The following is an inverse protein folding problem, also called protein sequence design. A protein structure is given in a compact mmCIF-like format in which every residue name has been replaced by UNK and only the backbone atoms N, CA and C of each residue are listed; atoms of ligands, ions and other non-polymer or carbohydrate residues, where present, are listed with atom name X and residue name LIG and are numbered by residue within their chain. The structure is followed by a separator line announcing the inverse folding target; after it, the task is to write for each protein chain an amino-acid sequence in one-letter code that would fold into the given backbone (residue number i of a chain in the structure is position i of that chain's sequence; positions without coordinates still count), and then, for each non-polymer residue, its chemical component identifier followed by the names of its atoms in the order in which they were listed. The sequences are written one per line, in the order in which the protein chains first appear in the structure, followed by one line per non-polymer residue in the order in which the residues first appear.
data_IF_120400403666
#
_entry.id   IF_120400403666
#
_cell.length_a   1.000
_cell.length_b   1.000
_cell.length_c   1.000
_cell.angle_alpha   90.00
_cell.angle_beta   90.00
_cell.angle_gamma   90.00
#
_symmetry.space_group_name_H-M   'P 1'
#
loop_
_entity.id
_entity.type
_entity.pdbx_description
1 polymer ?
#
# COMPACT_ATOMS: atom_id res chain seq x y z
N UNK A 1 -17.88 39.95 7.98
CA UNK A 1 -16.23 41.07 7.88
C UNK A 1 -16.04 40.30 7.10
N UNK A 2 -15.04 40.82 5.71
CA UNK A 2 -14.56 40.49 4.56
C UNK A 2 -12.69 39.87 5.28
N UNK A 3 -12.18 38.22 5.46
CA UNK A 3 -11.58 38.06 5.51
C UNK A 3 -9.96 38.67 4.81
N UNK A 4 -10.04 39.86 4.89
CA UNK A 4 -8.39 40.62 3.74
C UNK A 4 -7.24 39.21 3.84
N UNK A 5 -7.09 39.30 5.13
CA UNK A 5 -5.59 38.74 5.32
C UNK A 5 -5.78 37.09 4.73
N UNK A 6 -6.83 36.31 4.97
CA UNK A 6 -7.25 34.92 4.46
C UNK A 6 -6.93 35.24 2.75
N UNK A 7 -7.82 35.75 2.23
CA UNK A 7 -7.33 36.19 0.71
C UNK A 7 -5.86 36.77 0.29
N UNK A 8 -5.37 37.54 1.32
CA UNK A 8 -3.96 37.87 0.99
C UNK A 8 -3.28 36.61 0.79
N UNK A 9 -3.39 36.22 1.87
CA UNK A 9 -2.11 34.83 1.92
C UNK A 9 -2.12 33.78 0.87
N UNK A 10 -3.70 33.19 0.45
CA UNK A 10 -4.15 32.50 -0.78
C UNK A 10 -3.15 33.20 -1.95
N UNK A 11 -3.38 34.71 -2.05
CA UNK A 11 -2.75 35.29 -3.41
C UNK A 11 -1.58 34.87 -3.27
N UNK A 12 -0.54 35.01 -2.24
CA UNK A 12 0.63 34.79 -2.42
C UNK A 12 1.39 33.48 -2.26
N UNK A 13 0.23 32.48 -1.87
CA UNK A 13 0.57 30.78 -2.22
C UNK A 13 0.41 30.59 -3.88
N UNK A 14 -0.23 31.08 -4.47
CA UNK A 14 -0.82 31.20 -5.79
C UNK A 14 0.04 31.75 -6.73
N UNK A 15 0.98 33.08 -6.48
CA UNK A 15 1.88 33.39 -6.90
C UNK A 15 3.40 32.93 -6.65
N UNK A 16 3.01 32.25 -5.99
CA UNK A 16 4.57 31.07 -5.67
C UNK A 16 4.63 30.13 -6.01
N UNK A 17 3.28 29.35 -6.71
CA UNK A 17 3.18 28.46 -7.69
C UNK A 17 3.84 29.00 -9.42
N UNK A 18 3.66 30.02 -9.31
CA UNK A 18 3.78 30.54 -10.86
C UNK A 18 5.70 30.03 -11.42
N UNK A 19 6.57 30.37 -10.82
CA UNK A 19 7.61 29.92 -10.33
C UNK A 19 7.98 28.49 -10.41
N UNK A 20 7.44 27.44 -9.78
CA UNK A 20 7.72 26.79 -9.54
C UNK A 20 6.84 25.55 -10.63
N UNK A 21 5.85 25.89 -11.23
CA UNK A 21 5.12 25.39 -12.56
C UNK A 21 6.34 25.61 -13.78
N UNK A 22 6.65 27.20 -13.88
CA UNK A 22 7.55 26.88 -14.73
C UNK A 22 9.06 26.71 -14.56
N UNK A 23 9.63 25.66 -13.35
CA UNK A 23 10.50 25.35 -12.96
C UNK A 23 10.58 24.20 -13.76
N UNK A 24 9.66 23.65 -12.99
CA UNK A 24 9.18 22.11 -13.78
C UNK A 24 8.78 21.52 -15.00
N UNK A 25 7.97 22.61 -15.47
CA UNK A 25 8.00 22.84 -17.59
C UNK A 25 9.21 22.81 -18.24
N UNK A 26 10.58 23.47 -17.75
CA UNK A 26 11.74 23.14 -17.77
C UNK A 26 12.88 22.50 -17.62
N UNK A 27 11.82 21.69 -16.86
CA UNK A 27 12.30 20.18 -16.85
C UNK A 27 13.63 20.39 -15.35
N UNK A 28 13.47 21.40 -14.71
CA UNK A 28 13.94 21.86 -13.51
C UNK A 28 13.28 21.26 -11.93
N UNK A 29 14.33 20.54 -10.91
CA UNK A 29 13.19 19.49 -10.13
C UNK A 29 12.77 20.79 -9.20
N UNK A 30 11.86 20.38 -8.52
CA UNK A 30 10.66 21.25 -7.39
C UNK A 30 10.64 20.68 -6.49
N UNK A 31 10.97 21.14 -5.22
CA UNK A 31 10.45 20.96 -3.73
C UNK A 31 8.70 20.91 -3.88
N UNK A 32 8.23 19.37 -3.88
CA UNK A 32 6.85 19.77 -3.85
C UNK A 32 6.30 19.71 -2.32
N UNK A 33 7.39 19.53 -1.20
CA UNK A 33 7.09 19.89 0.00
C UNK A 33 6.68 21.78 0.40
N UNK A 34 7.30 22.28 -0.74
CA UNK A 34 6.57 24.24 -0.54
C UNK A 34 5.40 24.06 -1.08
N UNK A 35 4.71 23.40 -2.08
CA UNK A 35 3.42 23.16 -2.15
C UNK A 35 2.41 23.56 -0.94
N UNK A 36 1.66 24.77 -0.93
CA UNK A 36 0.98 24.76 -0.57
C UNK A 36 -0.22 24.01 -0.38
N UNK A 37 -0.95 23.67 1.11
CA UNK A 37 -2.17 22.82 1.45
C UNK A 37 -3.37 23.28 0.24
N UNK A 38 -4.22 22.28 -0.37
CA UNK A 38 -5.34 22.69 -1.08
C UNK A 38 -6.11 23.21 0.30
N UNK A 39 -6.87 24.66 -0.19
CA UNK A 39 -7.35 25.18 0.59
C UNK A 39 -8.90 24.49 0.61
N UNK A 40 -9.36 24.47 2.08
CA UNK A 40 -10.61 24.02 1.88
C UNK A 40 -11.81 24.43 3.35
N UNK A 41 -12.94 24.77 3.07
CA UNK A 41 -13.57 26.00 3.51
C UNK A 41 -14.66 24.80 4.22
N UNK A 42 -15.02 25.03 5.93
CA UNK A 42 -16.18 24.61 6.21
C UNK A 42 -17.68 24.87 5.10
N UNK A 43 -17.38 25.35 4.12
CA UNK A 43 -18.48 25.94 3.20
C UNK A 43 -18.61 24.94 2.23
N UNK A 44 -17.35 24.29 1.71
CA UNK A 44 -17.36 23.33 1.13
C UNK A 44 -17.99 22.21 1.03
N UNK A 45 -18.92 21.54 2.41
CA UNK A 45 -19.30 20.42 3.09
C UNK A 45 -21.11 21.18 3.34
N UNK A 46 -21.43 22.75 3.11
CA UNK A 46 -22.77 22.73 3.39
C UNK A 46 -23.56 21.87 2.42
N UNK A 47 -24.68 21.88 2.29
CA UNK A 47 -26.10 21.67 1.97
C UNK A 47 -26.51 23.26 1.89
N UNK A 48 -26.60 23.68 0.43
CA UNK A 48 -27.79 24.61 0.36
C UNK A 48 -28.97 24.31 -0.03
N UNK A 49 -29.68 25.18 0.79
CA UNK A 49 -31.10 24.85 0.68
C UNK A 49 -31.82 25.08 -0.57
N UNK A 50 -32.77 23.79 -0.63
CA UNK A 50 -33.40 23.06 -1.86
C UNK A 50 -34.27 24.44 -2.53
N UNK A 51 -34.12 24.78 -3.65
CA UNK A 51 -35.07 25.81 -4.25
C UNK A 51 -36.58 25.40 -5.15
N UNK A 52 -36.23 23.64 -4.86
CA UNK A 52 -37.95 23.44 -5.12
C UNK A 52 -38.88 22.23 -4.35
N UNK A 53 -39.31 22.62 -3.63
CA UNK A 53 -40.04 21.80 -2.15
C UNK A 53 -39.00 21.84 -1.06
N UNK A 54 -39.87 21.40 0.04
CA UNK A 54 -38.50 20.92 1.23
C UNK A 54 -39.21 19.62 0.85
N UNK A 55 -37.43 18.90 0.98
CA UNK A 55 -36.98 17.49 0.99
C UNK A 55 -37.36 17.54 2.67
N UNK A 56 -38.18 15.92 2.65
CA UNK A 56 -38.77 15.56 3.73
C UNK A 56 -37.74 15.25 4.84
N UNK A 57 -38.41 15.68 6.20
CA UNK A 57 -37.39 15.58 7.23
C UNK A 57 -35.96 13.97 7.20
N UNK A 58 -37.07 13.16 6.64
CA UNK A 58 -36.43 11.55 6.79
C UNK A 58 -34.93 11.66 5.85
N UNK A 59 -35.41 12.43 4.72
CA UNK A 59 -34.75 12.12 3.32
C UNK A 59 -33.27 13.14 3.30
N UNK A 60 -33.84 14.63 4.63
CA UNK A 60 -32.71 15.59 4.97
C UNK A 60 -31.87 14.84 5.76
N UNK A 61 -31.97 14.25 6.66
CA UNK A 61 -31.17 13.60 7.71
C UNK A 61 -30.53 12.42 7.01
N UNK A 62 -31.08 11.94 5.80
CA UNK A 62 -29.61 11.24 4.79
C UNK A 62 -28.89 11.71 4.10
N UNK A 63 -29.58 13.02 3.66
CA UNK A 63 -28.41 14.09 3.38
C UNK A 63 -27.24 14.39 3.85
N UNK A 64 -27.82 14.39 4.95
CA UNK A 64 -26.62 15.17 6.33
C UNK A 64 -25.94 13.88 6.50
N UNK A 65 -26.16 12.84 6.75
CA UNK A 65 -25.61 12.04 7.34
C UNK A 65 -24.60 11.11 6.05
N UNK A 66 -24.98 11.43 4.95
CA UNK A 66 -23.69 10.88 3.60
C UNK A 66 -23.09 11.87 3.39
N UNK A 67 -23.33 13.13 4.01
CA UNK A 67 -22.42 14.69 3.73
C UNK A 67 -21.23 14.00 5.11
N UNK A 68 -22.03 14.02 6.04
CA UNK A 68 -20.61 13.70 7.05
C UNK A 68 -19.61 12.78 6.89
N UNK A 69 -19.71 11.53 5.81
CA UNK A 69 -19.22 10.29 5.70
C UNK A 69 -18.36 10.59 4.92
N UNK A 70 -18.85 11.76 3.64
CA UNK A 70 -18.04 11.77 2.42
C UNK A 70 -17.13 13.15 2.96
N UNK A 71 -17.59 13.59 3.62
CA UNK A 71 -16.58 14.87 4.64
C UNK A 71 -15.35 14.07 5.02
N UNK A 72 -15.26 13.13 5.81
CA UNK A 72 -14.45 12.07 6.36
C UNK A 72 -13.57 11.88 5.72
N UNK A 73 -14.10 11.06 4.58
CA UNK A 73 -13.45 10.26 3.31
C UNK A 73 -12.43 11.03 3.13
N UNK A 74 -12.69 12.60 2.67
CA UNK A 74 -12.22 13.47 1.74
C UNK A 74 -10.96 14.04 2.66
N UNK A 75 -11.03 14.75 4.08
CA UNK A 75 -10.47 15.17 4.94
C UNK A 75 -9.27 13.62 5.39
N UNK A 76 -9.68 12.65 4.91
CA UNK A 76 -8.69 11.48 5.10
C UNK A 76 -7.59 11.80 4.04
N UNK A 77 -8.49 11.53 2.61
CA UNK A 77 -7.69 11.79 1.70
C UNK A 77 -6.76 13.15 1.69
N UNK A 78 -6.85 14.16 2.34
CA UNK A 78 -6.24 15.17 2.30
C UNK A 78 -5.10 14.78 3.18
N UNK A 79 -5.35 13.98 4.60
CA UNK A 79 -4.34 14.14 5.68
C UNK A 79 -3.47 13.00 4.81
N UNK A 80 -3.87 12.23 4.66
CA UNK A 80 -2.55 11.26 3.31
C UNK A 80 -1.91 11.70 2.57
N UNK A 81 -2.24 12.51 1.66
CA UNK A 81 -1.79 13.17 0.58
C UNK A 81 -0.63 14.13 0.87
N UNK A 82 -1.01 15.23 2.12
CA UNK A 82 -0.57 16.04 2.90
C UNK A 82 1.04 15.03 3.31
N UNK A 83 0.57 14.19 3.94
CA UNK A 83 1.91 12.98 4.58
C UNK A 83 2.78 12.48 2.98
N UNK A 84 2.70 12.02 2.74
CA UNK A 84 3.20 12.16 1.33
C UNK A 84 3.77 13.09 0.86
N UNK A 85 3.18 14.28 0.56
CA UNK A 85 4.00 15.10 -0.08
C UNK A 85 5.09 15.72 0.76
N UNK A 86 4.74 15.48 2.09
CA UNK A 86 5.76 16.32 3.27
C UNK A 86 6.74 15.05 3.37
N UNK A 87 6.74 13.98 3.30
CA UNK A 87 7.89 12.72 2.73
C UNK A 87 8.14 13.14 1.62
N UNK A 88 8.10 13.76 0.45
CA UNK A 88 8.61 13.58 -0.86
C UNK A 88 7.98 12.31 -2.13
N UNK A 89 7.06 11.57 -1.53
CA UNK A 89 6.94 10.52 -2.16
C UNK A 89 5.66 11.36 -2.83
N UNK A 90 6.27 11.44 -4.03
CA UNK A 90 5.65 12.17 -5.43
C UNK A 90 4.16 11.21 -5.78
N UNK A 91 5.04 9.66 -5.56
CA UNK A 91 4.08 8.54 -6.25
C UNK A 91 2.54 8.24 -5.38
N UNK A 92 2.93 8.48 -3.95
CA UNK A 92 1.96 7.90 -3.11
C UNK A 92 1.17 9.36 -2.84
N UNK A 93 1.15 10.63 -2.93
CA UNK A 93 0.88 11.52 -3.15
C UNK A 93 0.12 11.85 -4.12
N UNK A 94 0.33 11.76 -5.61
CA UNK A 94 -0.87 11.67 -6.88
C UNK A 94 -1.48 10.89 -6.67
N UNK A 95 -1.45 9.27 -6.00
CA UNK A 95 -2.54 8.66 -5.98
C UNK A 95 -3.36 8.75 -4.80
N UNK A 96 -2.84 9.46 -3.45
CA UNK A 96 -4.04 9.86 -2.94
C UNK A 96 -4.90 11.34 -3.21
N UNK A 97 -4.05 11.85 -4.01
CA UNK A 97 -4.88 13.10 -4.80
C UNK A 97 -5.59 13.02 -5.34
N UNK A 98 -5.91 11.44 -6.36
CA UNK A 98 -6.57 11.35 -6.94
C UNK A 98 -8.04 10.60 -5.63
N UNK A 99 -7.39 10.14 -4.85
CA UNK A 99 -8.82 9.76 -3.93
C UNK A 99 -9.34 11.37 -3.42
N UNK A 100 -8.78 12.78 -3.01
CA UNK A 100 -9.06 13.70 -2.79
C UNK A 100 -9.88 13.61 -3.98
N UNK A 101 -9.59 14.03 -5.32
CA UNK A 101 -10.77 14.62 -6.54
C UNK A 101 -11.79 13.68 -6.30
N UNK A 102 -11.97 12.44 -6.33
CA UNK A 102 -12.76 11.49 -6.04
C UNK A 102 -13.68 11.78 -5.02
N UNK A 103 -13.78 12.10 -3.98
CA UNK A 103 -14.27 12.18 -2.95
C UNK A 103 -15.20 13.68 -2.69
N UNK A 104 -14.22 14.68 -3.46
CA UNK A 104 -14.83 15.90 -3.66
C UNK A 104 -16.02 15.92 -4.81
N UNK A 105 -15.93 15.19 -5.90
CA UNK A 105 -17.13 15.04 -6.61
C UNK A 105 -18.02 13.53 -6.24
N UNK A 106 -17.60 13.16 -5.49
CA UNK A 106 -18.66 12.66 -4.61
C UNK A 106 -20.07 13.94 -3.77
N UNK A 107 -19.38 14.82 -3.35
CA UNK A 107 -19.73 16.16 -2.37
C UNK A 107 -20.45 16.52 -3.53
N UNK A 108 -20.19 17.06 -4.53
CA UNK A 108 -20.70 17.84 -5.45
C UNK A 108 -21.84 17.15 -5.82
N UNK A 109 -21.70 15.96 -6.40
CA UNK A 109 -23.01 15.25 -6.98
C UNK A 109 -23.95 15.26 -5.50
N UNK A 110 -23.47 15.38 -4.43
CA UNK A 110 -24.70 14.88 -3.25
C UNK A 110 -25.26 16.41 -3.09
N UNK A 111 -24.43 17.75 -3.18
CA UNK A 111 -25.12 18.89 -3.16
C UNK A 111 -26.09 19.39 -4.47
N UNK A 112 -25.36 18.73 -5.33
CA UNK A 112 -25.94 19.21 -6.52
C UNK A 112 -27.71 18.47 -6.35
N UNK A 113 -27.66 17.51 -6.23
CA UNK A 113 -28.91 16.50 -5.72
C UNK A 113 -29.60 17.09 -4.66
N UNK A 114 -29.81 17.42 -3.51
CA UNK A 114 -30.00 18.20 -2.62
C UNK A 114 -30.35 19.19 -3.46
N UNK A 115 -29.68 20.48 -3.61
CA UNK A 115 -30.01 21.52 -4.75
C UNK A 115 -31.51 21.64 -5.34
N UNK A 116 -31.41 20.35 -6.04
CA UNK A 116 -32.42 20.52 -7.04
C UNK A 116 -34.08 19.59 -6.53
N UNK A 117 -33.50 18.90 -5.38
CA UNK A 117 -34.80 18.51 -4.39
C UNK A 117 -35.01 16.74 -5.01
N UNK A 118 -33.56 16.69 -5.29
CA UNK A 118 -34.25 14.92 -6.16
C UNK A 118 -33.77 13.97 -4.95
N UNK A 119 -33.94 12.56 -5.17
CA UNK A 119 -33.79 11.79 -4.32
C UNK A 119 -32.62 11.73 -3.91
N UNK A 120 -31.97 11.24 -2.40
CA UNK A 120 -30.59 10.88 -2.17
C UNK A 120 -29.95 10.52 -2.74
N UNK A 121 -28.43 10.22 -3.76
CA UNK A 121 -28.25 9.06 -4.36
C UNK A 121 -27.93 7.99 -3.41
N UNK A 122 -27.81 7.03 -4.44
CA UNK A 122 -27.82 5.58 -4.24
C UNK A 122 -26.07 5.68 -3.48
N UNK A 123 -25.69 4.31 -2.40
CA UNK A 123 -24.56 4.46 -2.20
C UNK A 123 -24.45 3.26 -1.79
N UNK A 124 -23.01 2.65 -2.54
CA UNK A 124 -22.62 1.28 -1.76
C UNK A 124 -20.97 1.78 -1.12
N UNK A 125 -20.41 0.47 -0.23
CA UNK A 125 -19.22 0.47 0.25
C UNK A 125 -18.55 -0.82 -0.45
N UNK A 126 -17.67 0.19 -0.82
CA UNK A 126 -16.21 -0.65 -1.34
C UNK A 126 -15.00 -0.91 -0.89
N UNK A 127 -14.40 -2.10 -0.69
CA UNK A 127 -12.86 -2.53 -0.13
C UNK A 127 -12.28 -1.93 -1.18
N UNK A 128 -11.26 -0.86 -0.17
CA UNK A 128 -10.13 -0.30 -1.21
C UNK A 128 -9.12 -0.59 -0.42
N UNK A 129 -7.76 -0.52 -1.27
CA UNK A 129 -6.18 -1.33 -0.46
C UNK A 129 -5.72 0.28 -0.93
N UNK A 130 -4.76 1.11 -0.37
CA UNK A 130 -4.01 1.69 -0.13
C UNK A 130 -2.94 1.88 0.87
N UNK A 131 -1.62 2.38 0.42
CA UNK A 131 -0.54 2.73 1.43
C UNK A 131 -0.85 3.27 2.68
N UNK A 132 -0.78 3.29 3.67
CA UNK A 132 -0.36 3.82 4.98
C UNK A 132 0.90 3.91 5.50
N UNK A 133 1.18 4.92 6.19
CA UNK A 133 2.45 4.95 6.82
C UNK A 133 2.27 3.93 8.58
N UNK A 134 3.50 3.11 8.19
CA UNK A 134 3.47 2.42 9.64
C UNK A 134 3.70 2.92 10.57
N UNK A 135 3.09 3.68 11.60
CA UNK A 135 3.58 4.59 12.43
C UNK A 135 3.02 3.54 13.96
N UNK A 136 3.77 3.60 14.81
CA UNK A 136 3.35 2.99 16.40
C UNK A 136 2.94 4.28 17.28
N UNK A 137 1.76 4.88 17.25
CA UNK A 137 1.65 6.14 17.75
C UNK A 137 1.41 5.86 19.62
N UNK A 138 1.68 4.77 19.93
CA UNK A 138 1.80 4.34 21.42
C UNK A 138 3.39 4.57 21.71
N UNK A 139 4.00 4.41 21.00
CA UNK A 139 5.78 5.25 21.37
C UNK A 139 6.04 6.45 21.01
N UNK A 140 6.82 7.17 21.57
CA UNK A 140 7.25 8.56 21.50
C UNK A 140 8.89 8.60 20.71
N UNK A 141 9.16 9.29 20.03
CA UNK A 141 9.48 9.53 19.00
C UNK A 141 11.72 9.30 19.37
N UNK A 142 11.41 9.20 20.94
CA UNK A 142 12.72 9.01 21.57
C UNK A 142 12.79 7.39 22.30
N UNK A 143 11.63 6.34 22.09
CA UNK A 143 11.28 5.13 22.82
C UNK A 143 11.83 4.41 21.47
N UNK A 144 12.17 2.97 22.02
CA UNK A 144 12.77 2.03 21.19
C UNK A 144 12.39 0.67 22.19
N UNK A 145 11.65 0.13 21.98
CA UNK A 145 10.67 -1.15 22.39
C UNK A 145 11.97 -2.54 22.23
N UNK A 146 12.84 -3.42 22.38
CA UNK A 146 13.47 -4.59 22.55
C UNK A 146 12.35 -5.53 22.87
N UNK A 147 12.26 -6.61 22.26
CA UNK A 147 11.29 -7.73 23.09
C UNK A 147 12.86 -8.97 22.57
N UNK A 148 12.51 -9.82 23.70
CA UNK A 148 13.64 -10.68 23.76
C UNK A 148 12.37 -12.25 23.62
N UNK A 149 12.38 -12.54 23.07
CA UNK A 149 11.30 -13.72 22.70
C UNK A 149 11.37 -15.13 22.98
N UNK A 150 12.41 -15.75 22.36
CA UNK A 150 12.85 -17.27 22.54
C UNK A 150 14.41 -17.70 22.42
N UNK A 151 15.33 -18.59 23.18
CA UNK A 151 16.09 -18.93 22.21
C UNK A 151 15.48 -20.30 21.86
N UNK A 152 16.38 -20.70 20.97
CA UNK A 152 16.07 -21.95 20.25
C UNK A 152 17.21 -23.12 20.05
N UNK A 153 16.88 -24.40 20.46
CA UNK A 153 18.57 -25.04 20.59
C UNK A 153 19.69 -24.40 21.09
N UNK A 154 19.38 -23.64 22.29
CA UNK A 154 20.80 -22.87 22.89
C UNK A 154 21.78 -24.20 23.35
N UNK A 155 23.25 -24.24 23.33
CA UNK A 155 23.77 -24.79 23.82
C UNK A 155 24.28 -25.07 25.12
N UNK A 156 24.37 -25.86 25.76
CA UNK A 156 24.52 -26.21 27.13
C UNK A 156 25.89 -25.55 27.45
N UNK A 157 26.37 -25.51 28.54
CA UNK A 157 27.82 -25.39 29.12
C UNK A 157 28.19 -26.87 29.16
N UNK A 158 29.64 -26.84 28.92
CA UNK A 158 30.06 -27.76 29.55
C UNK A 158 29.62 -28.55 31.35
N UNK A 159 29.13 -30.08 31.06
CA UNK A 159 28.55 -30.36 32.02
C UNK A 159 27.15 -29.97 32.12
N UNK A 160 26.43 -29.43 31.62
CA UNK A 160 24.72 -29.29 31.81
C UNK A 160 24.28 -30.06 30.29
N UNK A 161 23.31 -30.43 31.04
CA UNK A 161 22.55 -31.54 30.20
C UNK A 161 21.67 -30.41 29.51
N UNK A 162 20.78 -30.60 28.26
CA UNK A 162 19.98 -29.52 27.30
C UNK A 162 18.93 -28.92 28.05
N UNK A 163 18.44 -30.11 29.23
CA UNK A 163 17.14 -29.92 29.98
C UNK A 163 17.09 -29.84 31.33
N UNK A 164 18.56 -29.28 31.59
CA UNK A 164 19.18 -28.48 32.81
C UNK A 164 19.65 -27.21 32.79
N UNK A 165 19.56 -26.49 31.34
CA UNK A 165 19.84 -25.03 31.32
C UNK A 165 19.12 -24.28 31.75
N UNK A 166 19.13 -23.87 32.74
CA UNK A 166 18.75 -22.32 33.37
C UNK A 166 18.84 -20.87 32.54
N UNK A 167 18.35 -20.84 31.56
CA UNK A 167 18.98 -19.54 30.67
C UNK A 167 18.22 -18.06 30.93
N UNK A 168 19.36 -16.94 30.95
CA UNK A 168 19.03 -16.10 30.73
C UNK A 168 19.28 -15.17 29.66
N UNK A 169 18.44 -13.83 29.12
CA UNK A 169 19.55 -12.58 28.17
C UNK A 169 19.78 -11.53 29.03
N UNK A 170 21.21 -11.21 28.98
CA UNK A 170 21.34 -9.73 28.96
C UNK A 170 21.60 -9.03 27.93
N UNK A 171 20.99 -7.93 27.73
CA UNK A 171 21.45 -7.22 26.15
C UNK A 171 22.66 -5.95 27.19
N UNK A 172 22.96 -5.39 25.99
CA UNK A 172 23.55 -4.51 25.78
C UNK A 172 23.11 -3.09 24.89
N UNK A 173 22.44 -1.90 25.15
CA UNK A 173 22.58 -0.87 24.19
C UNK A 173 23.18 -0.32 24.03
N UNK A 174 24.11 0.07 22.98
CA UNK A 174 25.50 0.92 23.23
C UNK A 174 25.57 2.56 23.30
N UNK A 175 24.00 3.11 23.81
CA UNK A 175 23.49 4.22 23.61
C UNK A 175 23.17 4.97 24.95
N UNK A 176 23.75 6.33 25.42
CA UNK A 176 24.43 7.34 24.69
C UNK A 176 25.65 7.21 24.65
N UNK A 177 26.39 6.44 24.95
CA UNK A 177 28.17 5.85 25.22
C UNK A 177 28.28 4.58 25.31
N UNK A 178 29.24 3.95 25.18
CA UNK A 178 29.67 2.82 25.71
C UNK A 178 29.63 2.45 27.12
N UNK A 179 29.77 3.56 27.72
CA UNK A 179 30.53 3.75 29.01
C UNK A 179 28.67 3.89 29.53
N UNK A 180 27.75 4.37 29.41
CA UNK A 180 26.79 4.74 29.45
C UNK A 180 25.41 3.91 29.01
N UNK A 181 25.60 2.34 28.58
CA UNK A 181 25.32 1.75 27.66
C UNK A 181 23.70 1.28 28.58
N UNK A 182 22.90 0.79 28.10
CA UNK A 182 21.52 0.69 28.61
C UNK A 182 21.41 -0.63 28.48
N UNK A 183 21.54 -1.59 29.58
CA UNK A 183 22.04 -3.14 29.70
C UNK A 183 21.05 -3.36 30.89
N UNK A 184 19.97 -4.10 30.58
CA UNK A 184 19.14 -5.11 31.75
C UNK A 184 19.29 -6.64 30.91
N UNK A 185 18.45 -7.50 31.99
CA UNK A 185 18.33 -8.88 31.49
C UNK A 185 16.92 -9.41 31.73
N UNK A 186 16.65 -10.43 31.23
CA UNK A 186 15.92 -11.20 31.23
C UNK A 186 15.45 -12.02 32.53
N UNK A 187 14.39 -12.33 32.92
CA UNK A 187 14.31 -13.48 34.31
C UNK A 187 14.73 -14.58 33.86
N UNK A 188 15.33 -15.76 34.54
CA UNK A 188 15.75 -17.11 34.53
C UNK A 188 14.26 -18.35 34.43
N UNK A 189 14.64 -18.15 32.33
CA UNK A 189 13.63 -20.00 32.39
C UNK A 189 14.18 -21.17 32.52
N UNK A 190 13.66 -21.78 33.38
CA UNK A 190 14.60 -23.11 34.32
C UNK A 190 14.60 -23.99 32.73
N UNK A 191 15.20 -25.19 33.54
CA UNK A 191 15.14 -26.60 32.63
C UNK A 191 15.16 -26.42 31.33
N UNK A 192 15.66 -26.14 30.39
CA UNK A 192 15.18 -26.20 28.64
C UNK A 192 16.16 -25.64 28.16
N UNK A 193 16.51 -26.31 26.85
CA UNK A 193 17.37 -25.42 25.79
C UNK A 193 16.77 -24.41 24.74
N UNK A 194 15.35 -24.55 24.65
CA UNK A 194 14.63 -23.76 24.08
C UNK A 194 13.80 -22.76 24.83
N UNK A 195 14.62 -21.96 25.58
CA UNK A 195 13.59 -21.12 27.20
C UNK A 195 13.10 -19.61 25.75
N UNK A 196 11.56 -20.02 26.69
CA UNK A 196 10.74 -18.97 26.37
C UNK A 196 10.64 -17.61 27.13
N UNK A 197 11.24 -16.77 27.04
CA UNK A 197 11.20 -15.33 27.59
C UNK A 197 10.17 -14.24 27.77
N UNK A 198 9.64 -13.67 26.48
CA UNK A 198 8.69 -13.02 25.85
C UNK A 198 8.54 -11.73 26.95
N UNK A 199 9.56 -10.96 27.03
CA UNK A 199 9.96 -10.00 28.18
C UNK A 199 10.71 -8.69 27.39
N UNK A 200 10.20 -7.62 27.16
CA UNK A 200 10.32 -6.34 26.34
C UNK A 200 10.85 -5.51 27.58
N UNK A 201 11.66 -4.72 26.97
CA UNK A 201 12.29 -3.42 27.54
C UNK A 201 12.23 -2.26 26.80
N UNK A 202 11.84 -1.04 27.22
CA UNK A 202 11.57 0.31 26.65
C UNK A 202 13.38 0.62 26.90
N UNK A 203 13.55 0.82 26.10
CA UNK A 203 15.14 2.09 25.72
C UNK A 203 14.90 3.47 24.68
N UNK A 204 15.57 4.14 25.59
CA UNK A 204 16.04 5.85 25.07
C UNK A 204 16.57 5.90 24.14
N UNK A 205 16.15 6.46 23.35
CA UNK A 205 16.97 6.98 22.11
C UNK A 205 17.00 8.29 21.32
N UNK A 206 18.25 9.07 20.90
CA UNK A 206 17.47 10.45 20.44
C UNK A 206 18.17 10.24 19.06
N UNK A 207 17.81 10.61 18.15
CA UNK A 207 17.47 10.09 16.78
C UNK A 207 18.63 11.17 15.98
N UNK A 208 18.64 12.24 16.54
CA UNK A 208 19.35 13.40 16.02
C UNK A 208 20.73 13.35 16.79
N UNK A 209 21.15 12.43 17.62
CA UNK A 209 22.43 12.11 18.10
C UNK A 209 23.28 11.52 17.27
N UNK A 210 24.53 11.63 16.96
CA UNK A 210 25.51 10.85 16.40
C UNK A 210 25.92 9.58 16.79
N UNK A 211 25.95 9.80 17.98
CA UNK A 211 26.34 7.95 19.21
C UNK A 211 24.86 7.18 18.47
N UNK A 212 23.52 7.53 18.60
CA UNK A 212 22.76 6.51 18.27
C UNK A 212 22.84 6.56 16.73
N UNK A 213 23.37 7.24 15.86
CA UNK A 213 23.84 6.87 14.32
C UNK A 213 24.99 5.69 13.81
N UNK A 214 25.61 5.68 14.53
CA UNK A 214 26.65 4.87 14.83
C UNK A 214 25.68 3.25 15.42
N UNK A 215 25.44 3.40 16.21
CA UNK A 215 24.31 2.13 16.84
C UNK A 215 23.81 1.72 15.53
N UNK A 216 22.71 2.47 15.04
CA UNK A 216 22.22 2.06 13.85
C UNK A 216 22.89 1.78 12.64
N UNK A 217 23.80 1.92 12.53
CA UNK A 217 24.84 1.44 11.45
C UNK A 217 25.80 0.57 11.63
N UNK A 218 26.41 0.39 13.02
CA UNK A 218 27.46 -0.28 12.81
C UNK A 218 27.92 -1.19 14.13
N UNK A 219 27.41 -0.79 15.21
CA UNK A 219 27.10 -1.29 16.56
C UNK A 219 25.68 -2.37 17.20
N UNK A 220 24.73 -1.82 16.70
CA UNK A 220 23.82 -3.13 17.34
C UNK A 220 23.54 -2.95 18.50
N UNK A 221 22.33 -4.27 19.03
CA UNK A 221 22.59 -4.93 20.04
C UNK A 221 22.79 -5.98 20.71
N UNK A 222 23.57 -5.95 21.22
CA UNK A 222 24.60 -7.26 21.83
C UNK A 222 23.75 -7.97 23.08
N UNK A 223 23.86 -9.12 22.46
CA UNK A 223 22.89 -10.26 23.77
C UNK A 223 23.97 -11.40 24.65
N UNK A 224 24.26 -11.44 25.68
CA UNK A 224 24.55 -12.44 26.42
C UNK A 224 23.53 -13.57 26.83
N UNK A 225 24.05 -14.65 26.34
CA UNK A 225 23.14 -16.05 27.06
C UNK A 225 23.77 -16.04 28.00
N UNK A 226 23.25 -16.05 29.19
CA UNK A 226 23.63 -16.78 30.28
C UNK A 226 22.94 -18.03 30.82
N UNK A 227 23.88 -19.30 31.62
CA UNK A 227 23.24 -20.15 32.51
C UNK A 227 23.23 -19.79 33.74
N UNK A 228 22.38 -19.32 34.33
CA UNK A 228 22.06 -19.19 36.10
C UNK A 228 22.48 -20.82 36.40
N UNK A 229 23.76 -20.35 37.83
CA UNK A 229 24.46 -21.79 38.26
C UNK A 229 23.21 -21.90 39.42
N UNK A 230 23.59 -22.78 39.87
CA UNK A 230 23.10 -23.03 41.32
C UNK A 230 23.93 -22.45 42.73
N UNK A 231 23.08 -22.14 43.68
CA UNK A 231 23.51 -21.81 44.73
C UNK A 231 25.18 -21.71 45.08
N UNK A 232 25.67 -20.19 45.19
CA UNK A 232 26.99 -20.13 45.16
C UNK A 232 27.75 -20.02 43.74
N UNK A 233 27.44 -20.23 42.60
CA UNK A 233 27.63 -21.23 41.25
C UNK A 233 27.69 -19.51 40.71
N UNK A 234 28.97 -18.97 39.62
CA UNK A 234 28.80 -17.83 38.66
C UNK A 234 27.76 -18.14 37.86
N UNK A 235 27.42 -17.59 37.35
CA UNK A 235 26.51 -17.48 35.89
C UNK A 235 27.54 -17.86 34.63
N UNK A 236 27.30 -18.72 33.87
CA UNK A 236 28.17 -19.14 32.82
C UNK A 236 27.83 -18.62 31.45
N UNK A 237 28.38 -18.12 30.59
CA UNK A 237 27.98 -17.59 29.22
C UNK A 237 28.28 -19.11 28.50
N UNK A 238 26.75 -18.87 28.11
CA UNK A 238 26.45 -19.93 27.02
C UNK A 238 26.70 -19.64 25.37
N UNK A 239 26.61 -18.15 25.30
CA UNK A 239 27.19 -17.63 23.51
C UNK A 239 27.13 -16.34 23.84
N UNK A 240 26.96 -15.70 22.47
CA UNK A 240 26.73 -14.16 22.80
C UNK A 240 26.12 -14.05 20.95
N UNK A 241 25.30 -13.32 20.89
CA UNK A 241 24.34 -12.85 19.35
C UNK A 241 24.42 -11.62 19.70
N UNK A 242 24.05 -10.93 18.01
CA UNK A 242 24.05 -9.15 18.19
C UNK A 242 23.12 -8.82 17.31
N UNK A 243 22.43 -7.98 17.28
CA UNK A 243 21.17 -7.90 16.35
C UNK A 243 21.67 -6.18 15.89
N UNK A 244 21.60 -6.57 14.74
CA UNK A 244 22.08 -5.17 13.59
C UNK A 244 20.97 -4.47 13.71
N UNK A 245 20.54 -2.84 12.95
CA UNK A 245 19.71 -2.09 13.52
C UNK A 245 19.65 -1.34 12.01
N UNK A 246 20.08 -1.71 11.12
CA UNK A 246 20.38 -0.90 9.97
C UNK A 246 18.71 -0.67 9.18
N UNK A 247 18.12 -2.05 9.68
CA UNK A 247 17.01 -2.08 8.63
C UNK A 247 15.73 -0.62 9.43
N UNK A 248 16.04 -0.87 10.49
CA UNK A 248 15.34 0.81 11.69
C UNK A 248 15.32 1.82 10.50
N UNK A 249 16.68 2.33 9.26
CA UNK A 249 16.52 3.08 8.69
C UNK A 249 15.20 3.57 7.85
N UNK A 250 14.39 2.11 7.24
CA UNK A 250 13.76 2.52 6.54
C UNK A 250 12.44 1.28 7.03
N UNK A 251 12.67 0.61 8.49
CA UNK A 251 11.18 -0.24 8.96
C UNK A 251 11.59 0.87 10.45
N UNK A 252 10.04 0.55 10.53
CA UNK A 252 9.78 1.12 12.39
C UNK A 252 9.76 -0.63 13.07
N UNK A 253 10.12 -1.46 12.85
CA UNK A 253 10.43 -2.48 13.32
C UNK A 253 11.03 -3.89 12.52
N UNK A 254 11.98 -4.27 13.60
CA UNK A 254 12.54 -5.54 13.02
C UNK A 254 12.27 -6.90 13.69
N UNK A 255 12.39 -8.06 13.25
CA UNK A 255 11.91 -9.18 13.79
C UNK A 255 12.97 -10.19 13.34
N UNK A 256 14.01 -11.17 13.96
CA UNK A 256 14.89 -11.57 13.05
C UNK A 256 15.20 -12.73 14.73
N UNK A 257 16.01 -14.16 14.19
CA UNK A 257 16.35 -15.00 14.52
C UNK A 257 17.68 -15.32 14.50
N UNK A 258 18.47 -14.23 15.36
CA UNK A 258 20.29 -14.72 15.12
C UNK A 258 21.00 -15.55 15.59
N UNK A 259 21.89 -15.67 14.81
CA UNK A 259 22.47 -16.68 15.80
C UNK A 259 23.49 -16.56 16.94
N UNK A 260 23.01 -17.64 17.71
CA UNK A 260 24.29 -17.62 18.98
C UNK A 260 26.14 -18.41 18.71
N UNK A 261 26.76 -17.41 18.78
CA UNK A 261 27.99 -17.50 18.61
C UNK A 261 29.02 -17.80 20.17
N UNK A 262 29.70 -18.61 19.76
CA UNK A 262 30.93 -18.82 20.93
C UNK A 262 32.04 -17.83 20.25
N UNK A 263 32.39 -16.67 20.34
CA UNK A 263 33.83 -15.89 19.73
C UNK A 263 33.20 -15.55 18.69
N UNK A 264 33.88 -16.39 17.29
CA UNK A 264 33.99 -16.68 16.11
C UNK A 264 32.65 -17.44 15.56
N UNK A 265 32.77 -18.83 16.70
CA UNK A 265 32.06 -19.75 15.85
C UNK A 265 30.57 -20.23 16.50
N UNK A 266 29.81 -20.40 15.31
CA UNK A 266 28.07 -20.42 15.61
C UNK A 266 28.14 -21.91 16.46
N UNK A 267 27.11 -21.51 17.80
CA UNK A 267 26.69 -22.57 18.57
C UNK A 267 26.05 -23.92 17.99
N UNK A 268 24.94 -23.54 16.99
CA UNK A 268 24.22 -24.19 16.45
C UNK A 268 22.56 -23.51 17.14
N UNK A 269 22.69 -23.18 18.48
CA UNK A 269 21.63 -22.58 19.01
C UNK A 269 21.41 -20.96 18.42
N UNK A 270 20.14 -20.57 18.39
CA UNK A 270 19.70 -19.22 17.93
C UNK A 270 18.68 -18.64 18.82
N UNK A 271 18.69 -17.14 18.35
CA UNK A 271 17.75 -16.30 19.56
C UNK A 271 16.55 -15.30 18.70
N UNK A 272 15.46 -15.50 19.30
CA UNK A 272 14.36 -15.12 18.51
C UNK A 272 14.33 -13.71 19.27
N UNK A 273 14.40 -12.62 18.39
CA UNK A 273 13.97 -10.95 19.15
C UNK A 273 13.60 -9.87 17.97
N UNK A 274 13.26 -9.11 18.61
CA UNK A 274 12.26 -8.31 18.04
C UNK A 274 12.94 -6.72 18.70
N UNK A 275 12.47 -5.42 17.59
CA UNK A 275 12.72 -4.19 18.33
C UNK A 275 11.67 -3.29 17.38
N UNK A 276 11.35 -2.60 18.04
CA UNK A 276 10.05 -1.19 17.78
C UNK A 276 10.48 0.04 17.99
N UNK A 277 10.47 0.75 17.02
CA UNK A 277 10.54 2.47 16.70
C UNK A 277 9.30 3.02 16.38
N UNK A 278 8.59 3.76 16.81
CA UNK A 278 7.55 4.93 16.27
C UNK A 278 7.48 5.05 15.14
N UNK A 279 8.15 5.23 14.22
CA UNK A 279 8.47 5.31 12.56
C UNK A 279 10.38 5.09 12.36
N UNK A 280 10.07 4.81 11.05
CA UNK A 280 11.81 4.92 10.54
C UNK A 280 12.31 6.07 10.93
N UNK A 281 13.77 5.95 10.71
CA UNK A 281 14.50 6.69 11.16
C UNK A 281 14.92 8.26 9.47
N UNK A 282 14.75 7.56 8.60
CA UNK A 282 15.28 8.16 7.52
C UNK A 282 14.41 8.09 6.50
N UNK A 283 13.79 6.86 6.19
CA UNK A 283 13.05 6.18 4.87
C UNK A 283 11.41 6.45 5.24
N UNK A 284 10.61 5.40 4.75
CA UNK A 284 9.17 5.47 4.94
C UNK A 284 9.12 4.19 4.55
N UNK A 285 8.39 3.28 5.98
CA UNK A 285 7.42 2.01 6.30
C UNK A 285 5.85 2.40 5.85
N UNK A 286 5.93 1.23 4.70
CA UNK A 286 4.57 1.59 4.30
C UNK A 286 3.67 0.32 4.84
N UNK A 287 2.54 0.25 5.09
CA UNK A 287 1.72 -0.61 4.99
C UNK A 287 0.47 -0.95 4.14
N UNK A 288 0.14 -1.92 3.12
CA UNK A 288 -0.96 -1.69 2.51
C UNK A 288 -2.23 -1.95 3.72
N UNK A 289 -3.11 -0.68 3.86
CA UNK A 289 -4.22 -0.62 4.09
C UNK A 289 -5.81 -0.90 3.63
N UNK A 290 -6.76 -2.06 3.67
CA UNK A 290 -7.47 -2.31 3.20
C UNK A 290 -8.68 -1.47 4.07
N UNK A 291 -9.59 -0.45 3.37
CA UNK A 291 -10.81 0.58 4.19
C UNK A 291 -11.86 -0.14 3.30
N UNK A 292 -13.26 -0.30 4.29
CA UNK A 292 -14.80 0.49 3.41
C UNK A 292 -14.81 1.97 3.03
N UNK A 293 -14.81 1.92 1.52
CA UNK A 293 -14.64 3.35 0.98
C UNK A 293 -16.04 3.40 0.50
N UNK A 294 -17.09 4.86 0.61
CA UNK A 294 -18.37 4.91 0.40
C UNK A 294 -18.01 5.42 -0.76
N UNK A 295 -18.77 5.05 -2.22
CA UNK A 295 -18.94 5.06 -3.48
C UNK A 295 -19.97 5.71 -3.75
N UNK A 296 -20.19 7.03 -4.77
CA UNK A 296 -22.25 7.23 -4.63
C UNK A 296 -22.20 6.21 -5.94
N UNK A 297 -23.63 5.95 -6.68
CA UNK A 297 -23.68 5.66 -7.86
C UNK A 297 -24.03 6.54 -8.84
N UNK A 298 -23.70 6.53 -10.35
CA UNK A 298 -23.30 7.65 -11.21
C UNK A 298 -24.88 7.44 -11.43
N UNK A 299 -25.93 8.74 -11.31
CA UNK A 299 -27.25 9.03 -11.48
C UNK A 299 -27.14 8.95 -12.85
N UNK A 300 -28.04 7.95 -13.46
CA UNK A 300 -28.08 8.04 -14.74
C UNK A 300 -28.62 9.10 -15.54
N UNK A 301 -27.64 9.69 -16.04
CA UNK A 301 -28.19 10.66 -16.99
C UNK A 301 -29.86 10.67 -17.93
N UNK A 302 -30.71 11.29 -17.09
CA UNK A 302 -31.41 11.04 -18.19
C UNK A 302 -32.16 11.91 -19.20
N UNK A 303 -30.88 11.26 -20.18
CA UNK A 303 -31.70 11.98 -22.06
C UNK A 303 -32.84 11.22 -22.18
N UNK A 304 -34.26 11.66 -22.68
CA UNK A 304 -35.03 11.44 -23.63
C UNK A 304 -36.32 11.16 -22.57
N UNK A 305 -37.44 12.24 -22.76
CA UNK A 305 -38.97 11.81 -22.22
C UNK A 305 -39.60 10.14 -22.93
N UNK A 306 -40.56 10.00 -22.63
CA UNK A 306 -41.20 8.90 -22.27
C UNK A 306 -42.46 8.64 -23.94
N UNK A 307 -42.15 7.69 -24.67
CA UNK A 307 -43.23 7.85 -26.14
C UNK A 307 -44.36 6.60 -24.93
N UNK A 308 -45.47 6.49 -24.86
CA UNK A 308 -46.19 5.56 -24.73
C UNK A 308 -46.53 4.86 -25.31
N UNK A 309 -45.98 3.46 -25.55
CA UNK A 309 -47.13 2.50 -26.38
C UNK A 309 -47.67 1.51 -25.90
N UNK A 310 -48.90 1.40 -25.74
CA UNK A 310 -49.98 0.62 -26.24
C UNK A 310 -49.95 -0.87 -25.84
N UNK A 311 -50.88 -1.84 -25.09
CA UNK A 311 -51.03 -2.86 -25.14
C UNK A 311 -51.84 -3.40 -26.55
N UNK A 312 -51.01 -4.68 -26.67
CA UNK A 312 -52.40 -5.86 -26.81
C UNK A 312 -51.44 -7.27 -26.65
N UNK A 313 -52.14 -8.23 -27.09
CA UNK A 313 -51.93 -9.43 -25.76
C UNK A 313 -51.13 -10.83 -26.31
N UNK A 314 -50.93 -11.66 -25.39
CA UNK A 314 -50.47 -13.38 -25.26
C UNK A 314 -50.50 -14.50 -26.23
N UNK A 315 -50.12 -15.59 -26.54
CA UNK A 315 -50.67 -16.06 -25.85
C UNK A 315 -49.48 -17.71 -25.69
N UNK A 316 -49.47 -17.68 -24.02
CA UNK A 316 -49.80 -19.61 -23.35
C UNK A 316 -48.48 -20.28 -23.94
N UNK A 317 -47.89 -20.93 -23.46
CA UNK A 317 -47.11 -22.23 -23.25
C UNK A 317 -46.65 -22.91 -21.43
N UNK A 318 -47.01 -23.25 -20.53
CA UNK A 318 -46.69 -23.91 -19.92
C UNK A 318 -46.03 -25.49 -19.84
N UNK A 319 -45.60 -26.13 -19.15
CA UNK A 319 -45.58 -26.01 -17.72
C UNK A 319 -43.99 -26.41 -16.63
N UNK A 320 -43.99 -25.92 -15.09
CA UNK A 320 -43.65 -26.55 -13.98
C UNK A 320 -42.93 -27.82 -14.35
N UNK A 321 -41.65 -27.63 -13.78
CA UNK A 321 -41.27 -28.93 -12.68
C UNK A 321 -40.06 -28.52 -11.13
N UNK A 322 -40.95 -28.28 -10.10
CA UNK A 322 -40.27 -27.73 -8.84
C UNK A 322 -38.83 -29.14 -8.85
N UNK A 323 -37.67 -28.81 -8.07
CA UNK A 323 -37.24 -28.78 -7.08
C UNK A 323 -36.22 -27.78 -6.97
N UNK A 324 -35.86 -27.62 -5.13
CA UNK A 324 -35.21 -26.90 -4.47
C UNK A 324 -33.32 -27.54 -5.07
N UNK A 325 -32.69 -26.43 -4.81
CA UNK A 325 -31.39 -26.39 -3.93
C UNK A 325 -31.09 -24.91 -3.90
N UNK A 326 -30.78 -24.55 -2.66
CA UNK A 326 -30.20 -23.69 -1.72
C UNK A 326 -28.74 -23.48 -2.18
N UNK A 327 -28.18 -22.28 -2.83
CA UNK A 327 -26.83 -22.17 -3.13
C UNK A 327 -26.51 -20.73 -3.26
N UNK A 328 -26.04 -20.21 -1.90
CA UNK A 328 -25.73 -18.65 -2.43
C UNK A 328 -24.84 -18.10 -3.23
N UNK A 329 -25.70 -17.13 -4.09
CA UNK A 329 -25.19 -16.46 -5.47
C UNK A 329 -23.99 -15.59 -4.67
N UNK A 330 -22.54 -15.84 -5.25
CA UNK A 330 -21.81 -15.43 -5.06
C UNK A 330 -22.19 -13.82 -6.21
N UNK A 331 -22.42 -12.95 -6.02
CA UNK A 331 -22.19 -11.61 -6.74
C UNK A 331 -20.74 -11.34 -7.40
N UNK A 332 -20.46 -11.78 -8.24
CA UNK A 332 -19.32 -11.87 -8.86
C UNK A 332 -19.80 -10.91 -10.45
N UNK A 333 -20.21 -9.57 -10.16
CA UNK A 333 -19.28 -8.71 -11.39
C UNK A 333 -18.31 -8.84 -12.27
N UNK A 334 -18.76 -9.56 -13.82
CA UNK A 334 -17.79 -9.96 -14.64
C UNK A 334 -16.34 -8.58 -14.57
N UNK A 335 -15.41 -9.10 -14.60
CA UNK A 335 -14.11 -7.98 -14.83
C UNK A 335 -14.43 -7.26 -16.19
N UNK A 336 -14.40 -6.13 -16.27
CA UNK A 336 -14.54 -5.17 -17.44
C UNK A 336 -13.40 -4.96 -18.12
N UNK A 337 -12.73 -6.00 -18.64
CA UNK A 337 -11.83 -6.29 -19.49
C UNK A 337 -12.05 -5.20 -20.67
N UNK A 338 -10.82 -4.52 -20.97
CA UNK A 338 -9.84 -3.18 -21.74
C UNK A 338 -9.37 -4.15 -22.55
N UNK A 339 -9.16 -3.11 -24.84
CA UNK A 339 -8.64 -3.40 -24.87
C UNK A 339 -6.96 -2.86 -24.25
N UNK A 340 -5.70 -3.99 -24.77
CA UNK A 340 -4.94 -3.90 -24.28
C UNK A 340 -3.56 -4.58 -25.14
N UNK A 341 -1.75 -4.21 -25.33
CA UNK A 341 -1.37 -4.84 -26.53
C UNK A 341 -1.04 -6.52 -25.84
N UNK A 342 -1.42 -6.53 -27.17
CA UNK A 342 -1.67 -8.57 -27.32
C UNK A 342 -0.38 -8.95 -27.16
N UNK A 343 1.04 -8.64 -27.52
CA UNK A 343 2.26 -9.13 -27.22
C UNK A 343 2.45 -8.70 -25.37
N UNK A 344 1.95 -7.54 -25.07
CA UNK A 344 2.26 -7.93 -23.70
C UNK A 344 1.83 -8.33 -22.74
N UNK A 345 0.55 -8.66 -22.86
CA UNK A 345 -0.11 -9.60 -22.22
C UNK A 345 -0.17 -11.24 -22.33
N UNK A 346 0.80 -10.97 -23.66
CA UNK A 346 1.68 -12.86 -23.45
C UNK A 346 2.91 -12.68 -22.97
N UNK A 347 3.57 -11.48 -22.93
CA UNK A 347 5.14 -11.54 -22.23
C UNK A 347 4.82 -11.68 -20.91
N UNK A 348 3.52 -10.73 -20.50
CA UNK A 348 3.29 -10.87 -18.91
C UNK A 348 3.04 -12.62 -18.31
N UNK A 349 2.21 -13.10 -19.33
CA UNK A 349 1.52 -14.77 -19.27
C UNK A 349 2.74 -15.38 -19.25
N UNK A 350 3.82 -15.22 -19.51
CA UNK A 350 4.87 -15.98 -19.97
C UNK A 350 5.83 -15.68 -18.76
N UNK A 351 5.82 -14.49 -18.28
CA UNK A 351 6.36 -14.04 -17.03
C UNK A 351 5.64 -14.78 -15.39
N UNK A 352 4.48 -14.99 -15.79
CA UNK A 352 4.18 -15.42 -14.94
C UNK A 352 3.72 -16.74 -14.53
N UNK A 353 3.74 -17.25 -15.56
CA UNK A 353 4.10 -18.68 -15.84
C UNK A 353 5.17 -19.57 -15.46
N UNK A 354 6.60 -18.64 -15.83
CA UNK A 354 8.08 -18.83 -15.05
C UNK A 354 8.03 -18.68 -13.57
N UNK A 355 7.26 -18.08 -12.79
CA UNK A 355 7.20 -17.93 -11.60
C UNK A 355 6.60 -18.78 -10.90
N UNK A 356 5.59 -19.22 -11.70
CA UNK A 356 4.30 -20.46 -10.74
C UNK A 356 5.02 -21.49 -11.06
N UNK A 357 5.70 -21.56 -12.21
CA UNK A 357 6.53 -23.26 -12.04
C UNK A 357 7.99 -23.52 -11.06
N UNK A 358 8.33 -21.91 -10.85
CA UNK A 358 9.32 -22.12 -10.08
C UNK A 358 9.05 -22.09 -8.34
N UNK A 359 7.67 -21.91 -8.12
CA UNK A 359 7.31 -22.25 -7.15
C UNK A 359 6.55 -23.93 -6.62
N UNK A 360 6.07 -23.88 -7.68
CA UNK A 360 6.32 -25.88 -8.43
C UNK A 360 7.00 -26.53 -7.68
N UNK A 361 8.28 -25.62 -8.40
CA UNK A 361 9.50 -26.75 -8.72
C UNK A 361 10.29 -26.84 -7.13
N UNK A 362 9.95 -25.61 -6.13
CA UNK A 362 10.46 -25.68 -4.84
C UNK A 362 9.91 -26.02 -3.90
N UNK A 363 8.44 -26.92 -4.10
CA UNK A 363 7.54 -27.23 -3.13
C UNK A 363 6.80 -25.92 -2.46
N UNK A 364 6.87 -25.32 -3.15
CA UNK A 364 6.08 -24.13 -1.99
C UNK A 364 4.78 -24.32 -2.84
N UNK A 365 3.98 -23.62 -1.85
CA UNK A 365 2.34 -23.35 -2.72
C UNK A 365 2.67 -21.73 -3.45
N UNK A 366 2.03 -21.32 -4.15
CA UNK A 366 2.40 -19.64 -4.68
C UNK A 366 1.38 -19.14 -4.50
N UNK A 367 1.42 -17.64 -4.17
CA UNK A 367 0.76 -17.09 -3.70
C UNK A 367 -0.51 -16.49 -4.48
N UNK A 368 -1.45 -16.24 -3.73
CA UNK A 368 -3.20 -15.91 -3.85
C UNK A 368 -3.14 -15.52 -5.19
N UNK A 369 -2.25 -14.35 -4.60
CA UNK A 369 -2.90 -13.01 -5.77
C UNK A 369 -1.65 -13.66 -7.07
N UNK A 370 -0.45 -14.31 -7.13
CA UNK A 370 0.12 -14.66 -8.39
C UNK A 370 -0.56 -15.02 -9.08
N UNK A 371 -1.74 -16.07 -8.41
CA UNK A 371 -2.40 -16.93 -9.09
C UNK A 371 -3.49 -16.11 -9.76
N UNK A 372 -4.33 -15.54 -8.62
CA UNK A 372 -5.12 -14.36 -9.74
C UNK A 372 -4.96 -13.42 -10.86
N UNK A 373 -3.41 -12.88 -10.24
CA UNK A 373 -2.48 -12.13 -11.78
C UNK A 373 -2.82 -13.16 -12.79
N UNK A 374 -2.08 -13.99 -13.25
CA UNK A 374 -1.94 -15.39 -13.69
C UNK A 374 -3.44 -15.35 -14.68
N UNK A 375 -4.43 -15.64 -13.83
CA UNK A 375 -6.08 -15.66 -13.90
C UNK A 375 -6.16 -14.60 -15.36
N UNK A 376 -6.58 -13.53 -14.62
CA UNK A 376 -6.76 -12.38 -15.38
C UNK A 376 -6.17 -11.94 -16.14
N UNK A 377 -5.03 -12.39 -17.08
CA UNK A 377 -4.01 -11.98 -17.96
C UNK A 377 -4.72 -13.32 -18.75
N UNK A 378 -4.71 -14.71 -18.47
CA UNK A 378 -5.29 -15.23 -19.45
C UNK A 378 -6.82 -15.06 -19.78
N UNK A 379 -7.99 -14.68 -18.98
CA UNK A 379 -8.56 -13.91 -19.06
C UNK A 379 -8.91 -12.69 -19.69
N UNK A 380 -8.22 -11.97 -20.06
CA UNK A 380 -8.09 -10.75 -20.54
C UNK A 380 -7.38 -11.03 -21.88
N UNK A 381 -6.29 -11.96 -21.80
CA UNK A 381 -6.07 -12.53 -23.53
C UNK A 381 -7.23 -12.94 -24.54
N UNK A 382 -8.21 -13.99 -23.43
CA UNK A 382 -9.16 -14.87 -24.21
C UNK A 382 -10.40 -14.00 -24.72
N UNK A 383 -10.73 -13.01 -23.72
CA UNK A 383 -11.63 -11.93 -23.95
C UNK A 383 -10.76 -11.04 -25.34
N UNK A 384 -10.42 -10.19 -25.25
CA UNK A 384 -9.31 -9.69 -26.15
C UNK A 384 -9.13 -10.51 -27.89
N UNK A 385 -8.96 -11.89 -27.72
CA UNK A 385 -9.27 -12.33 -28.90
C UNK A 385 -10.54 -12.74 -29.49
N UNK A 386 -11.20 -12.80 -28.32
CA UNK A 386 -12.26 -13.14 -29.10
C UNK A 386 -13.34 -11.71 -29.50
N UNK A 387 -12.84 -10.70 -28.82
CA UNK A 387 -13.52 -9.15 -29.45
C UNK A 387 -11.94 -8.95 -31.40
N UNK A 388 -11.23 -9.34 -31.32
CA UNK A 388 -10.27 -9.21 -32.49
C UNK A 388 -10.87 -9.85 -33.63
N UNK A 389 -11.37 -11.50 -33.06
CA UNK A 389 -11.52 -12.17 -34.29
C UNK A 389 -12.77 -11.78 -34.94
N UNK A 390 -13.43 -10.90 -34.56
CA UNK A 390 -14.58 -10.82 -34.85
C UNK A 390 -14.79 -8.92 -35.04
N UNK A 391 -13.37 -8.30 -35.28
CA UNK A 391 -13.55 -7.00 -34.87
C UNK A 391 -14.05 -6.12 -35.93
N UNK A 392 -14.79 -5.03 -35.77
CA UNK A 392 -15.37 -4.25 -36.45
C UNK A 392 -14.08 -2.85 -37.01
N UNK A 393 -14.71 -2.44 -38.10
CA UNK A 393 -13.66 -1.83 -38.25
C UNK A 393 -13.00 -0.45 -37.40
N UNK A 394 -14.59 0.32 -36.50
CA UNK A 394 -14.55 0.73 -35.49
C UNK A 394 -13.24 0.22 -34.41
N UNK A 395 -13.57 -1.10 -34.19
CA UNK A 395 -12.78 -1.66 -33.12
C UNK A 395 -11.74 -1.64 -33.29
N UNK A 396 -11.46 -2.20 -34.31
CA UNK A 396 -9.54 -1.83 -35.06
C UNK A 396 -8.97 -0.98 -34.90
N UNK A 397 -9.73 0.09 -35.41
CA UNK A 397 -9.51 1.70 -34.67
C UNK A 397 -9.10 1.81 -33.34
N UNK A 398 -9.71 1.49 -33.05
CA UNK A 398 -9.42 1.53 -31.18
C UNK A 398 -8.62 1.11 -30.71
N UNK A 399 -8.25 -0.21 -31.15
CA UNK A 399 -7.11 -1.16 -30.55
C UNK A 399 -5.61 -0.52 -31.36
N UNK A 400 -5.61 0.13 -32.65
CA UNK A 400 -4.85 0.39 -33.21
C UNK A 400 -4.42 1.99 -32.52
N UNK A 401 -5.51 2.93 -31.66
CA UNK A 401 -5.29 4.05 -31.00
C UNK A 401 -4.74 3.56 -29.40
N UNK A 402 -5.33 2.29 -28.80
CA UNK A 402 -4.49 2.18 -27.75
C UNK A 402 -3.06 1.58 -27.78
N UNK A 403 -2.59 1.09 -28.78
CA UNK A 403 -0.98 0.21 -29.26
C UNK A 403 -0.74 1.50 -29.70
N UNK A 404 -1.05 2.54 -30.14
CA UNK A 404 -0.17 4.00 -30.12
C UNK A 404 -0.18 5.23 -29.38
N UNK A 405 -1.17 5.04 -27.93
CA UNK A 405 -1.03 5.19 -26.53
C UNK A 405 0.50 4.62 -25.88
N UNK A 406 0.55 3.14 -26.05
CA UNK A 406 1.44 2.41 -25.59
C UNK A 406 2.90 2.47 -26.44
N UNK A 407 2.88 2.64 -27.32
CA UNK A 407 4.42 3.17 -27.73
C UNK A 407 4.94 4.56 -27.66
N UNK A 408 4.07 5.59 -27.35
CA UNK A 408 4.37 6.78 -26.76
C UNK A 408 4.87 6.94 -25.53
N UNK A 409 4.24 6.39 -24.69
CA UNK A 409 4.20 5.96 -23.49
C UNK A 409 5.39 4.87 -22.70
N UNK A 410 5.86 4.10 -23.64
CA UNK A 410 6.72 3.33 -23.29
C UNK A 410 8.06 4.11 -24.16
N UNK A 411 8.25 4.84 -25.06
CA UNK A 411 8.98 5.33 -25.30
C UNK A 411 9.43 6.69 -24.63
N UNK A 412 8.35 7.56 -24.12
CA UNK A 412 9.13 8.49 -23.50
C UNK A 412 9.71 7.85 -21.51
N UNK A 413 9.09 6.53 -21.02
CA UNK A 413 9.27 6.08 -20.41
C UNK A 413 10.88 5.13 -20.49
N UNK A 414 11.19 4.97 -22.04
CA UNK A 414 12.26 4.53 -22.49
C UNK A 414 13.62 5.94 -22.35
N UNK A 415 13.60 7.08 -22.59
CA UNK A 415 13.45 8.23 -22.45
C UNK A 415 14.01 8.48 -21.10
N UNK A 416 12.90 8.66 -20.51
CA UNK A 416 13.53 8.87 -18.74
C UNK A 416 14.26 7.91 -18.46
N UNK A 417 14.23 6.32 -17.91
CA UNK A 417 15.36 5.20 -17.56
C UNK A 417 16.52 5.81 -18.44
N UNK A 418 16.82 6.27 -19.65
CA UNK A 418 18.27 6.07 -19.96
C UNK A 418 18.57 7.78 -19.50
N UNK A 419 18.20 8.27 -19.27
CA UNK A 419 18.39 9.73 -18.63
C UNK A 419 18.87 9.81 -17.15
N UNK A 420 18.29 9.00 -16.41
CA UNK A 420 18.29 8.34 -14.98
C UNK A 420 19.25 7.46 -14.62
N UNK A 421 20.11 6.96 -16.26
CA UNK A 421 21.03 5.94 -16.03
C UNK A 421 20.81 4.60 -15.09
N UNK A 422 19.66 4.12 -15.46
CA UNK A 422 18.72 2.73 -15.23
C UNK A 422 18.60 2.35 -16.39
N UNK A 423 19.97 1.86 -16.82
CA UNK A 423 20.46 0.73 -17.82
C UNK A 423 19.12 -0.40 -17.87
N UNK A 424 19.50 -1.19 -17.10
CA UNK A 424 18.37 -2.30 -17.30
C UNK A 424 16.80 -2.10 -17.17
N UNK A 425 16.22 -1.18 -16.59
CA UNK A 425 14.90 -0.58 -16.74
C UNK A 425 14.83 -0.07 -18.08
N UNK A 426 15.41 0.77 -19.02
CA UNK A 426 15.57 1.15 -20.07
C UNK A 426 15.72 0.29 -21.67
N UNK A 427 16.64 -0.91 -20.57
CA UNK A 427 16.46 -2.28 -21.65
C UNK A 427 15.30 -2.96 -21.71
N UNK A 428 14.69 -3.25 -20.32
CA UNK A 428 13.34 -4.04 -20.14
C UNK A 428 11.98 -3.13 -21.14
N UNK A 429 12.10 -1.72 -20.95
CA UNK A 429 10.95 -1.38 -21.18
C UNK A 429 11.38 -1.06 -22.67
N UNK A 430 12.70 -0.39 -23.63
CA UNK A 430 12.72 -0.69 -25.29
C UNK A 430 12.69 -2.25 -25.67
N UNK A 431 12.24 -3.08 -24.96
CA UNK A 431 12.28 -4.51 -25.35
C UNK A 431 10.78 -4.70 -25.07
N UNK A 432 9.76 -3.95 -24.63
CA UNK A 432 7.63 -3.65 -24.54
C UNK A 432 8.04 -2.79 -25.62
N UNK A 433 8.58 -1.80 -26.14
CA UNK A 433 8.27 -0.53 -27.13
C UNK A 433 8.45 -1.74 -28.23
N UNK A 434 9.46 -2.34 -28.57
CA UNK A 434 9.64 -2.99 -29.51
C UNK A 434 8.23 -4.22 -29.84
N UNK A 435 8.17 -4.83 -28.94
CA UNK A 435 6.73 -5.41 -29.19
C UNK A 435 5.45 -5.35 -29.52
N UNK A 436 5.08 -3.85 -28.80
CA UNK A 436 4.18 -3.32 -29.08
C UNK A 436 4.25 -2.62 -30.72
N UNK A 437 5.34 -1.56 -31.53
CA UNK A 437 5.59 -1.21 -32.66
C UNK A 437 5.56 -2.66 -33.80
N UNK A 438 6.11 -3.58 -33.38
CA UNK A 438 5.73 -4.77 -34.31
C UNK A 438 4.63 -5.40 -34.22
N UNK A 439 3.38 -5.05 -33.50
CA UNK A 439 2.08 -5.27 -33.46
C UNK A 439 1.34 -4.27 -34.04
N UNK A 440 1.29 -3.15 -33.92
CA UNK A 440 1.18 -2.11 -34.63
C UNK A 440 1.06 -2.48 -36.38
N UNK A 441 2.77 -2.40 -36.55
CA UNK A 441 3.03 -2.69 -37.90
C UNK A 441 2.38 -3.90 -38.14
N UNK A 442 2.08 -5.08 -38.01
CA UNK A 442 1.28 -6.11 -38.14
C UNK A 442 -0.41 -5.86 -38.05
N UNK A 443 -0.82 -5.55 -37.45
CA UNK A 443 -2.40 -4.67 -37.08
C UNK A 443 -2.78 -3.75 -38.67
N UNK A 444 -1.72 -2.81 -38.94
CA UNK A 444 -1.65 -1.75 -40.57
C UNK A 444 -1.62 -2.94 -41.48
N UNK A 445 -0.56 -3.66 -41.46
CA UNK A 445 -0.33 -4.89 -42.86
C UNK A 445 -1.81 -5.72 -43.03
N UNK A 446 -2.33 -6.35 -42.22
CA UNK A 446 -3.79 -6.43 -42.25
C UNK A 446 -4.99 -6.12 -42.59
N UNK A 447 -4.17 -4.69 -42.47
CA UNK A 447 -5.53 -3.83 -43.01
C UNK A 447 -4.93 -3.52 -44.27
N UNK A 448 -3.90 -3.18 -44.90
CA UNK A 448 -3.79 -2.79 -46.41
C UNK A 448 -3.72 -3.67 -47.52
N UNK A 449 -3.61 -5.23 -46.77
CA UNK A 449 -3.77 -6.19 -47.48
C UNK A 449 -5.48 -7.31 -47.63
#
# INVERSE_FOLDING_TARGET
MKDMSGAAQHLRHAKGLDPMVTAAKSGLPVDITKIPNVPVSEDDYSLARSQTSPVSPRSSEKYHALMDLLQKQHQKCLSISQRFTLLGNVSEALKSEKLVEESMKYIEILKDAHAKGRPVPKCHTEERTFNSLKVHSSLSPNDLVLYIMRGINLLPPPGVSPNDLNASVKFEFPFPSSEEAQRDKTNTVKNTSSPEFNEQFKLYINRTHRGFKRVIQSKGIKFEILHKGGLFKTDKVVGSAQLKLEALENHSEIREIIDVMDGRKTTGGKLEVRVKIREPLSGVDLQPVTEKWLVLEPVPSLSSPEKPQEQAPSPRSKPRHEAASRGSHSNSSPPVYRLYSFSLLNYDRERLERKLSEYRKNHQDPPPDLINQHKDVIHSLQWQKAQLERASPALLTEYENVLRRLVQGLSESVKKFSSQGNRDAAKDTLGRLKMVENELESLKRKRTG
#
